data_IF_247498586563
#
_entry.id   IF_247498586563
#
_cell.length_a   1.000
_cell.length_b   1.000
_cell.length_c   1.000
_cell.angle_alpha   90.00
_cell.angle_beta   90.00
_cell.angle_gamma   90.00
#
_symmetry.space_group_name_H-M   'P 1'
#
loop_
_entity.id
_entity.type
_entity.pdbx_description
1 polymer ?
#
# COMPACT_ATOMS: atom_id res chain seq x y z
N UNK A 1 6.12 3.50 -13.26
CA UNK A 1 6.41 1.78 -12.69
C UNK A 1 5.88 0.95 -14.36
N UNK A 2 6.82 0.10 -14.84
CA UNK A 2 6.56 -0.81 -15.65
C UNK A 2 6.21 -2.34 -14.48
N UNK A 3 5.41 -2.88 -15.29
CA UNK A 3 4.99 -3.99 -14.45
C UNK A 3 6.19 -4.99 -14.38
N UNK A 4 7.22 -4.94 -15.31
CA UNK A 4 8.58 -5.73 -15.31
C UNK A 4 9.32 -5.30 -13.98
N UNK A 5 9.42 -3.82 -13.20
CA UNK A 5 9.71 -3.52 -12.41
C UNK A 5 8.99 -3.98 -11.15
N UNK A 6 8.03 -5.14 -10.74
CA UNK A 6 7.94 -5.31 -9.86
C UNK A 6 8.14 -7.04 -9.94
N UNK A 7 8.72 -7.16 -10.69
CA UNK A 7 9.43 -8.51 -10.62
C UNK A 7 10.70 -8.99 -10.04
N UNK A 8 11.67 -7.85 -10.37
CA UNK A 8 12.69 -7.79 -10.20
C UNK A 8 13.42 -8.45 -8.42
N UNK A 9 14.67 -9.08 -8.53
CA UNK A 9 14.91 -10.18 -7.73
C UNK A 9 15.88 -9.21 -6.64
N UNK A 10 15.11 -8.47 -5.58
CA UNK A 10 16.24 -8.04 -4.40
C UNK A 10 14.94 -8.45 -2.87
N UNK A 11 16.19 -8.70 -2.23
CA UNK A 11 15.63 -8.69 -0.45
C UNK A 11 14.61 -7.64 -0.46
N UNK A 12 14.85 -6.40 -1.16
CA UNK A 12 13.64 -5.15 -0.66
C UNK A 12 12.47 -5.90 -1.39
N UNK A 13 11.82 -6.07 -2.21
CA UNK A 13 10.77 -6.61 -3.03
C UNK A 13 9.90 -7.44 -1.93
N UNK A 14 9.13 -6.42 -1.87
CA UNK A 14 7.75 -6.78 -1.00
C UNK A 14 6.86 -7.89 -1.10
N UNK A 15 6.34 -7.56 -2.67
CA UNK A 15 5.61 -8.36 -3.69
C UNK A 15 6.28 -10.04 -3.82
N UNK A 16 7.41 -10.35 -3.92
CA UNK A 16 7.79 -11.70 -3.60
C UNK A 16 8.72 -11.99 -2.03
N UNK A 17 9.12 -11.37 -1.20
CA UNK A 17 9.32 -11.38 -0.28
C UNK A 17 8.23 -11.34 1.38
N UNK A 18 7.63 -12.15 1.98
CA UNK A 18 6.83 -11.37 2.97
C UNK A 18 7.55 -11.08 4.30
N UNK A 19 7.02 -9.95 4.65
CA UNK A 19 7.26 -9.58 6.04
C UNK A 19 8.28 -8.24 5.77
N UNK A 20 8.76 -7.99 6.81
CA UNK A 20 9.56 -6.32 6.74
C UNK A 20 10.91 -6.59 5.68
N UNK A 21 11.55 -5.49 5.00
CA UNK A 21 12.70 -5.57 4.12
C UNK A 21 14.10 -5.73 5.14
N UNK A 22 14.96 -6.08 4.46
CA UNK A 22 16.03 -5.73 5.92
C UNK A 22 16.45 -4.58 6.29
N UNK A 23 16.19 -3.44 5.63
CA UNK A 23 16.44 -1.93 6.37
C UNK A 23 15.23 -1.15 5.85
N UNK A 24 15.43 0.19 6.34
CA UNK A 24 14.34 0.87 6.13
C UNK A 24 14.97 1.32 4.06
N UNK A 25 13.68 1.66 3.59
CA UNK A 25 13.87 2.57 1.91
C UNK A 25 14.40 3.67 2.42
N UNK A 26 14.05 4.71 3.19
CA UNK A 26 13.74 6.44 3.15
C UNK A 26 14.22 6.30 4.72
N UNK A 27 13.97 7.67 4.94
CA UNK A 27 14.32 8.71 6.45
C UNK A 27 12.72 9.13 6.58
N UNK A 28 12.13 8.07 8.05
CA UNK A 28 10.61 8.81 8.26
C UNK A 28 10.59 9.89 8.94
N UNK A 29 9.98 10.30 8.90
CA UNK A 29 9.45 11.55 9.80
C UNK A 29 8.74 11.13 10.53
N UNK A 30 8.86 12.50 12.43
CA UNK A 30 8.26 11.64 13.43
C UNK A 30 6.76 10.95 13.29
N UNK A 31 6.19 11.57 12.70
CA UNK A 31 4.81 11.22 12.31
C UNK A 31 4.54 9.81 11.95
N UNK A 32 5.55 9.57 10.75
CA UNK A 32 5.85 8.21 10.43
C UNK A 32 6.17 7.36 11.58
N UNK A 33 7.23 7.43 12.45
CA UNK A 33 7.51 6.57 13.48
C UNK A 33 6.10 6.46 14.91
N UNK A 34 5.60 7.64 14.69
CA UNK A 34 4.52 7.60 15.73
C UNK A 34 3.61 6.48 15.11
N UNK A 35 2.99 6.76 13.93
CA UNK A 35 2.22 5.96 13.63
C UNK A 35 2.80 4.63 13.55
N UNK A 36 4.03 3.98 13.00
CA UNK A 36 4.01 2.66 13.32
C UNK A 36 4.23 2.50 14.93
N UNK A 37 4.66 2.92 15.82
CA UNK A 37 4.47 2.51 17.17
C UNK A 37 3.28 2.20 17.70
N UNK A 38 2.13 3.25 17.22
CA UNK A 38 1.18 3.92 18.00
C UNK A 38 0.19 3.85 17.01
N UNK A 39 -0.23 2.55 16.13
CA UNK A 39 -1.51 2.69 14.87
C UNK A 39 -2.57 2.64 15.13
N UNK A 40 -3.87 3.16 14.31
CA UNK A 40 -4.88 2.88 14.96
C UNK A 40 -5.33 1.27 14.54
N UNK A 41 -6.50 0.72 16.07
CA UNK A 41 -7.15 -0.39 15.80
C UNK A 41 -7.58 -0.77 14.77
N UNK A 42 -7.66 -1.24 13.11
CA UNK A 42 -8.58 -1.65 12.59
C UNK A 42 -8.36 -3.02 11.78
N UNK A 43 -9.65 -3.30 11.31
CA UNK A 43 -8.96 -4.71 10.25
C UNK A 43 -8.89 -4.69 9.31
N UNK A 44 -8.86 -3.21 8.76
CA UNK A 44 -8.50 -2.81 7.18
C UNK A 44 -7.10 -3.89 6.48
N UNK A 45 -7.44 -4.28 5.52
CA UNK A 45 -5.97 -4.86 4.83
C UNK A 45 -5.46 -4.51 3.49
N UNK A 46 -6.37 -3.95 3.12
CA UNK A 46 -6.20 -3.51 1.29
C UNK A 46 -6.80 -1.68 1.39
N UNK A 47 -6.16 -0.65 0.50
CA UNK A 47 -6.23 0.64 0.68
C UNK A 47 -5.63 1.15 -1.22
N UNK A 48 -6.75 1.50 -2.02
CA UNK A 48 -6.45 2.02 -3.14
C UNK A 48 -6.47 3.57 -2.92
N UNK A 49 -5.90 4.65 -3.29
CA UNK A 49 -6.01 6.40 -3.73
C UNK A 49 -7.40 6.39 -4.66
N UNK A 50 -8.73 6.86 -4.49
CA UNK A 50 -9.64 7.51 -5.06
C UNK A 50 -9.21 7.80 -5.94
N UNK A 51 -10.35 8.28 -7.15
CA UNK A 51 -9.97 8.96 -8.48
C UNK A 51 -9.66 10.24 -8.75
N UNK A 52 -10.63 11.16 -7.62
CA UNK A 52 -10.02 12.24 -7.32
C UNK A 52 -8.85 12.68 -6.56
N UNK A 53 -8.17 11.63 -5.73
CA UNK A 53 -6.52 11.34 -5.75
C UNK A 53 -6.81 12.38 -4.15
N UNK A 54 -7.91 13.02 -3.23
CA UNK A 54 -8.06 13.32 -2.45
C UNK A 54 -7.81 12.33 -1.14
N UNK A 55 -8.79 11.45 -1.18
CA UNK A 55 -8.81 10.28 0.26
C UNK A 55 -8.54 8.76 -0.52
N UNK A 56 -8.16 7.82 0.81
CA UNK A 56 -8.20 6.44 0.31
C UNK A 56 -9.26 5.56 0.83
N UNK A 57 -9.62 5.01 -0.26
CA UNK A 57 -10.57 3.95 0.16
C UNK A 57 -9.76 2.82 0.95
N UNK A 58 -10.67 2.40 1.90
CA UNK A 58 -9.96 1.09 3.27
C UNK A 58 -10.81 0.05 3.13
N UNK A 59 -10.35 -1.20 2.89
CA UNK A 59 -11.63 -2.40 3.00
C UNK A 59 -10.39 -3.20 3.84
N UNK A 60 -11.38 -4.39 4.29
CA UNK A 60 -10.68 -5.92 4.90
C UNK A 60 -10.97 -6.69 3.78
N UNK A 61 -11.71 -6.40 3.04
CA UNK A 61 -12.32 -7.26 2.22
C UNK A 61 -11.92 -7.27 0.39
N UNK A 62 -11.94 -8.41 -0.09
CA UNK A 62 -10.28 -7.81 -1.65
C UNK A 62 -11.86 -7.97 -2.47
N UNK A 63 -12.86 -8.15 -2.85
CA UNK A 63 -13.96 -8.24 -3.95
C UNK A 63 -13.69 -6.22 -4.15
N UNK A 64 -14.32 -5.95 -2.35
CA UNK A 64 -14.30 -4.71 -2.31
C UNK A 64 -13.19 -3.66 -3.15
N UNK A 65 -12.03 -3.82 -2.57
CA UNK A 65 -10.38 -3.40 -3.01
C UNK A 65 -10.49 -3.42 -4.66
N UNK A 66 -10.85 -4.79 -5.70
CA UNK A 66 -10.93 -4.83 -6.60
C UNK A 66 -11.76 -3.78 -7.50
N UNK A 67 -13.00 -3.81 -7.32
CA UNK A 67 -14.60 -3.01 -7.58
C UNK A 67 -13.64 -1.61 -7.15
N UNK A 68 -13.01 -0.84 -6.22
CA UNK A 68 -12.46 0.22 -5.73
C UNK A 68 -11.74 0.67 -6.88
N UNK A 69 -10.23 -0.21 -6.64
CA UNK A 69 -9.34 -0.11 -8.17
C UNK A 69 -9.71 0.30 -9.33
N UNK A 70 -10.77 -0.76 -9.91
CA UNK A 70 -11.26 -0.56 -11.49
C UNK A 70 -11.91 0.54 -11.43
N UNK A 71 -12.23 1.03 -10.45
CA UNK A 71 -13.54 2.26 -10.48
C UNK A 71 -11.95 3.81 -10.85
N UNK A 72 -11.40 3.72 -9.70
CA UNK A 72 -10.04 4.46 -10.28
C UNK A 72 -9.13 4.40 -11.38
N UNK A 73 -8.93 3.06 -12.16
CA UNK A 73 -8.56 2.68 -13.30
C UNK A 73 -9.04 3.29 -14.31
N UNK A 74 -10.51 3.29 -14.55
CA UNK A 74 -11.27 3.73 -15.46
C UNK A 74 -11.28 5.29 -15.49
N UNK A 75 -11.26 6.24 -14.62
CA UNK A 75 -11.49 7.59 -14.50
C UNK A 75 -10.17 8.02 -14.42
N UNK A 76 -8.82 7.67 -14.75
CA UNK A 76 -7.43 8.07 -14.91
C UNK A 76 -7.02 7.90 -16.26
#
# INVERSE_FOLDING_TARGET
LKLDDLEVDSPYNTYKNPGLPPGPIASPSRESIQAALEPEETSYLYYVLEADGEEHFFTDDYDEFLEAKNQTEDER
#
